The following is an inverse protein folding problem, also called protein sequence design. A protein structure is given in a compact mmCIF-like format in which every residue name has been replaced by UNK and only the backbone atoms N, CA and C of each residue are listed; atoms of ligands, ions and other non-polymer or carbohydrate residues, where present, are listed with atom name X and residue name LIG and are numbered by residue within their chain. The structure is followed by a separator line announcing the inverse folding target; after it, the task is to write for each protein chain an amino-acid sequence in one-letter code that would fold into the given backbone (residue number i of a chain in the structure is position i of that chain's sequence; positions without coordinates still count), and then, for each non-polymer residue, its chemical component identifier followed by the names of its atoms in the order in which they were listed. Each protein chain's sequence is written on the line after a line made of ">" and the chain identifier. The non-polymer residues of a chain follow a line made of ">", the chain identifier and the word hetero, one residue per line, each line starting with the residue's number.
data_IF_712671302227
#
_entry.id   IF_712671302227
#
_cell.length_a   1.000
_cell.length_b   1.000
_cell.length_c   1.000
_cell.angle_alpha   90.00
_cell.angle_beta   90.00
_cell.angle_gamma   90.00
#
_symmetry.space_group_name_H-M   'P 1'
#
loop_
_entity.id
_entity.type
_entity.pdbx_description
1 polymer ?
#
# COMPACT_ATOMS: atom_id res chain seq x y z
N UNK A 1 16.35 4.77 -31.37
CA UNK A 1 16.04 3.69 -30.16
C UNK A 1 14.40 3.86 -30.42
N UNK A 2 13.87 2.53 -30.22
CA UNK A 2 12.38 1.70 -30.62
C UNK A 2 11.69 2.30 -29.70
N UNK A 3 11.02 2.69 -29.55
CA UNK A 3 9.94 3.30 -28.31
C UNK A 3 8.38 3.20 -29.13
N UNK A 4 7.60 2.81 -28.25
CA UNK A 4 5.96 2.13 -28.31
C UNK A 4 5.24 3.58 -27.71
N UNK A 5 4.28 3.86 -28.03
CA UNK A 5 3.11 4.45 -27.68
C UNK A 5 1.77 3.65 -27.26
N UNK A 6 1.01 3.67 -26.31
CA UNK A 6 0.37 2.71 -25.95
C UNK A 6 -1.32 3.38 -25.75
N UNK A 7 -1.77 3.72 -27.33
CA UNK A 7 -3.33 4.27 -27.11
C UNK A 7 -4.30 2.83 -27.07
N UNK A 8 -4.19 1.82 -26.79
CA UNK A 8 -5.16 0.93 -26.94
C UNK A 8 -6.59 1.52 -25.75
N UNK A 9 -7.67 0.62 -26.23
CA UNK A 9 -8.93 0.82 -25.41
C UNK A 9 -9.18 -0.43 -24.34
N UNK A 10 -8.34 -1.38 -24.33
CA UNK A 10 -8.51 -2.86 -23.77
C UNK A 10 -7.61 -3.06 -23.02
N UNK A 11 -7.71 -3.55 -21.38
CA UNK A 11 -7.51 -4.37 -21.01
C UNK A 11 -5.89 -4.85 -20.97
N UNK A 12 -6.63 -6.47 -21.64
CA UNK A 12 -5.88 -7.58 -22.20
C UNK A 12 -4.60 -6.62 -22.97
N UNK A 13 -5.08 -6.48 -24.00
CA UNK A 13 -4.13 -5.87 -25.04
C UNK A 13 -3.20 -4.72 -24.00
N UNK A 14 -3.67 -4.50 -23.59
CA UNK A 14 -2.48 -3.33 -22.76
C UNK A 14 -1.34 -4.40 -21.81
N UNK A 15 -2.46 -5.06 -21.15
CA UNK A 15 -1.45 -6.58 -20.52
C UNK A 15 -0.20 -7.21 -21.29
N UNK A 16 -0.63 -7.68 -22.63
CA UNK A 16 -0.31 -8.23 -23.78
C UNK A 16 1.19 -7.49 -24.10
N UNK A 17 0.35 -5.77 -24.51
CA UNK A 17 2.22 -5.38 -24.83
C UNK A 17 3.28 -4.99 -23.87
N UNK A 18 2.32 -4.87 -22.38
CA UNK A 18 3.18 -4.89 -21.49
C UNK A 18 4.46 -5.74 -21.50
N UNK A 19 3.79 -6.88 -21.44
CA UNK A 19 4.48 -8.34 -21.50
C UNK A 19 5.85 -8.33 -22.58
N UNK A 20 4.90 -7.79 -23.76
CA UNK A 20 6.24 -7.79 -25.24
C UNK A 20 7.23 -7.03 -25.25
N UNK A 21 6.56 -5.62 -24.38
CA UNK A 21 8.18 -4.23 -24.32
C UNK A 21 8.86 -4.83 -23.22
N UNK A 22 8.13 -5.23 -22.19
CA UNK A 22 9.67 -5.91 -21.14
C UNK A 22 10.39 -6.65 -21.28
N UNK A 23 9.67 -7.99 -22.57
CA UNK A 23 10.75 -9.09 -22.85
C UNK A 23 11.43 -8.41 -23.84
N UNK A 24 11.20 -7.98 -24.62
CA UNK A 24 11.83 -7.00 -25.40
C UNK A 24 13.18 -5.64 -25.31
N UNK A 25 12.46 -5.80 -23.99
CA UNK A 25 13.35 -4.52 -23.55
C UNK A 25 13.14 -2.91 -24.15
N UNK A 26 11.99 -2.76 -24.52
CA UNK A 26 11.46 -1.22 -25.41
C UNK A 26 10.59 -0.63 -24.31
N UNK A 27 11.14 0.60 -24.46
CA UNK A 27 10.37 1.82 -23.30
C UNK A 27 9.14 1.90 -24.07
N UNK A 28 7.97 2.06 -23.43
CA UNK A 28 6.91 2.75 -23.63
C UNK A 28 5.97 3.64 -23.16
N UNK A 29 5.24 4.51 -23.38
CA UNK A 29 4.61 5.46 -22.78
C UNK A 29 2.90 4.97 -22.85
N UNK A 30 2.23 5.13 -21.89
CA UNK A 30 1.12 4.36 -21.86
C UNK A 30 0.29 5.98 -21.60
N UNK A 31 -1.16 5.88 -22.26
CA UNK A 31 -2.43 6.58 -21.43
C UNK A 31 -3.61 5.65 -21.87
N UNK A 32 -4.55 6.49 -20.75
CA UNK A 32 -5.77 5.88 -20.52
C UNK A 32 -6.31 6.94 -20.65
N UNK A 33 -7.76 6.58 -21.51
CA UNK A 33 -8.87 8.10 -21.02
C UNK A 33 -9.96 7.27 -20.70
N UNK A 34 -10.79 7.68 -19.85
CA UNK A 34 -12.38 7.64 -19.48
C UNK A 34 -13.14 8.47 -19.02
N UNK A 35 -14.98 8.88 -20.09
CA UNK A 35 -15.31 10.10 -19.57
C UNK A 35 -14.44 11.79 -19.59
N UNK A 36 -14.41 12.14 -18.40
CA UNK A 36 -13.60 13.19 -18.34
C UNK A 36 -12.38 13.06 -17.51
N UNK A 37 -12.18 11.84 -17.79
CA UNK A 37 -10.77 11.42 -16.70
C UNK A 37 -9.89 10.74 -17.73
N UNK A 38 -8.73 10.83 -17.09
CA UNK A 38 -7.40 10.62 -17.77
C UNK A 38 -6.23 9.63 -17.47
N UNK A 39 -5.22 8.94 -17.65
CA UNK A 39 -3.94 8.83 -17.09
C UNK A 39 -2.83 8.71 -17.85
N UNK A 40 -2.00 8.84 -17.74
CA UNK A 40 -0.65 8.74 -18.04
C UNK A 40 0.91 8.44 -17.66
N UNK A 41 1.24 7.05 -18.13
CA UNK A 41 2.61 7.27 -17.69
C UNK A 41 4.15 6.40 -18.09
N UNK A 42 5.64 6.71 -17.65
CA UNK A 42 6.28 6.00 -18.55
C UNK A 42 6.69 4.99 -18.05
N UNK A 43 6.93 3.54 -18.70
CA UNK A 43 7.97 2.81 -18.64
C UNK A 43 8.88 2.28 -19.51
N UNK A 44 9.97 2.03 -18.29
CA UNK A 44 11.48 1.82 -18.66
C UNK A 44 11.74 0.85 -18.36
N UNK A 45 11.90 -0.62 -19.61
CA UNK A 45 12.49 -1.76 -18.81
C UNK A 45 13.16 -2.24 -17.84
N UNK A 46 13.02 -2.72 -17.04
CA UNK A 46 13.67 -3.07 -15.75
C UNK A 46 14.64 -1.44 -14.81
N UNK A 47 13.90 -0.50 -15.20
CA UNK A 47 14.34 0.67 -14.22
C UNK A 47 13.18 1.32 -14.09
N UNK A 48 11.64 1.16 -13.73
CA UNK A 48 10.46 1.65 -13.14
C UNK A 48 9.43 0.66 -13.24
N UNK A 49 8.16 1.03 -12.48
CA UNK A 49 7.35 0.25 -12.77
C UNK A 49 6.58 -0.07 -13.90
N UNK A 50 6.63 -1.64 -13.89
CA UNK A 50 6.20 -1.79 -15.35
C UNK A 50 4.17 -2.10 -15.15
N UNK A 51 3.09 -1.86 -16.67
CA UNK A 51 1.74 -1.89 -16.19
C UNK A 51 1.04 -2.78 -15.10
N UNK A 52 1.71 -4.19 -14.71
CA UNK A 52 1.48 -4.98 -14.03
C UNK A 52 1.73 -5.08 -12.84
N UNK A 53 3.10 -4.16 -12.40
CA UNK A 53 3.16 -3.84 -11.08
C UNK A 53 2.22 -2.33 -10.44
N UNK A 54 1.59 -1.80 -11.64
CA UNK A 54 0.83 -0.81 -11.23
C UNK A 54 -0.84 -1.53 -10.91
N UNK A 55 -0.90 -2.32 -11.38
CA UNK A 55 -2.09 -3.09 -12.04
C UNK A 55 -2.18 -4.47 -11.89
N UNK A 56 -2.09 -5.55 -10.91
CA UNK A 56 -1.63 -7.06 -10.93
C UNK A 56 -2.97 -7.84 -11.54
N UNK A 57 -3.68 -7.30 -11.15
CA UNK A 57 -5.16 -8.30 -11.78
C UNK A 57 -6.40 -6.91 -12.08
N UNK A 58 -6.36 -6.23 -12.77
CA UNK A 58 -7.12 -5.42 -13.24
C UNK A 58 -8.65 -6.47 -14.17
N UNK A 59 -9.42 -6.67 -14.34
CA UNK A 59 -10.56 -7.89 -14.37
C UNK A 59 -11.34 -6.80 -15.62
N UNK A 60 -11.20 -6.99 -16.35
CA UNK A 60 -11.77 -5.95 -17.62
C UNK A 60 -13.33 -5.95 -17.89
N UNK A 61 -14.16 -7.04 -17.29
CA UNK A 61 -15.36 -7.50 -17.13
C UNK A 61 -16.02 -6.46 -15.98
N UNK A 62 -15.14 -6.28 -14.73
CA UNK A 62 -15.44 -5.27 -13.88
C UNK A 62 -15.27 -3.74 -14.49
N UNK A 63 -14.53 -3.47 -15.40
CA UNK A 63 -14.18 -1.78 -15.61
C UNK A 63 -15.15 -1.39 -16.37
N UNK A 64 -15.90 -0.25 -16.30
CA UNK A 64 -16.68 0.94 -17.15
C UNK A 64 -15.56 0.98 -18.27
N UNK A 65 -16.26 1.04 -19.97
CA UNK A 65 -15.99 0.33 -20.65
C UNK A 65 -15.96 2.11 -21.58
N UNK A 66 -15.11 2.53 -22.23
CA UNK A 66 -15.40 3.63 -23.24
C UNK A 66 -16.52 3.70 -24.07
N UNK A 67 -17.32 2.69 -24.57
CA UNK A 67 -18.14 2.49 -25.26
C UNK A 67 -19.49 2.73 -24.12
N UNK A 68 -19.47 2.45 -22.85
CA UNK A 68 -20.63 2.70 -22.03
C UNK A 68 -20.19 3.90 -21.29
N UNK A 69 -19.24 4.50 -20.89
CA UNK A 69 -19.08 5.86 -20.18
C UNK A 69 -19.01 6.95 -21.14
N UNK A 70 -18.85 6.60 -22.44
CA UNK A 70 -18.15 8.02 -23.14
C UNK A 70 -17.05 8.19 -22.98
N UNK A 71 -15.81 8.83 -23.34
CA UNK A 71 -14.97 9.87 -23.98
C UNK A 71 -14.91 11.19 -24.18
N UNK A 72 -14.85 12.02 -23.37
CA UNK A 72 -14.72 13.67 -23.18
C UNK A 72 -13.52 14.07 -24.71
N UNK A 73 -13.58 14.68 -25.58
CA UNK A 73 -12.46 14.58 -27.17
C UNK A 73 -11.30 15.57 -26.60
N UNK A 74 -11.63 16.36 -25.32
CA UNK A 74 -10.39 17.11 -25.22
C UNK A 74 -9.65 16.61 -24.10
N UNK A 75 -10.01 15.45 -23.48
CA UNK A 75 -8.69 14.43 -22.59
C UNK A 75 -8.25 13.94 -23.37
N UNK A 76 -8.62 13.18 -24.65
CA UNK A 76 -7.52 12.43 -25.30
C UNK A 76 -6.34 13.50 -26.23
N UNK A 77 -6.95 14.73 -26.35
CA UNK A 77 -6.03 15.46 -26.80
C UNK A 77 -4.82 15.65 -25.62
N UNK A 78 -5.45 16.06 -24.36
CA UNK A 78 -4.49 16.53 -23.45
C UNK A 78 -3.62 15.15 -23.04
N UNK A 79 -4.22 13.75 -22.58
CA UNK A 79 -3.05 12.84 -22.55
C UNK A 79 -2.33 12.74 -23.77
N UNK A 80 -3.00 12.23 -25.03
CA UNK A 80 -2.03 11.88 -26.25
C UNK A 80 -0.92 13.38 -26.38
N UNK A 81 -1.13 14.31 -26.51
CA UNK A 81 -0.19 15.39 -26.02
C UNK A 81 0.56 14.87 -24.98
N UNK A 82 0.36 14.75 -24.24
CA UNK A 82 1.67 14.38 -22.74
C UNK A 82 2.21 12.91 -22.73
N UNK A 83 1.41 11.90 -23.71
CA UNK A 83 2.28 10.54 -24.14
C UNK A 83 3.17 11.09 -25.07
N UNK A 84 3.09 12.25 -26.23
CA UNK A 84 3.92 12.63 -26.93
C UNK A 84 5.39 13.10 -26.77
N UNK A 85 4.95 13.99 -25.54
CA UNK A 85 6.02 14.88 -24.16
C UNK A 85 6.87 13.80 -23.60
N UNK A 86 6.44 12.80 -23.33
CA UNK A 86 7.03 12.02 -22.55
C UNK A 86 7.93 10.91 -23.64
N UNK A 87 7.57 11.00 -25.07
CA UNK A 87 8.07 10.09 -25.78
C UNK A 87 9.54 10.46 -26.65
N UNK A 88 9.00 11.81 -26.65
CA UNK A 88 10.36 12.43 -27.49
C UNK A 88 11.07 13.21 -26.47
N UNK A 89 11.07 12.89 -25.06
CA UNK A 89 12.31 12.95 -23.78
C UNK A 89 12.94 11.81 -24.22
N UNK A 90 11.94 10.08 -24.17
CA UNK A 90 13.29 8.99 -24.30
C UNK A 90 13.13 9.11 -25.28
N UNK A 91 13.46 9.75 -26.49
CA UNK A 91 13.90 9.39 -27.93
C UNK A 91 15.10 10.26 -27.82
N UNK A 92 15.14 11.30 -27.03
CA UNK A 92 16.13 12.30 -27.28
C UNK A 92 17.30 11.71 -25.96
N UNK A 93 16.84 10.41 -25.33
CA UNK A 93 17.98 10.23 -24.17
C UNK A 93 17.63 10.56 -22.97
N UNK A 94 16.73 11.80 -22.59
CA UNK A 94 16.58 12.49 -21.70
C UNK A 94 15.69 11.42 -20.99
N UNK A 95 15.80 11.84 -19.04
CA UNK A 95 14.62 11.19 -18.22
C UNK A 95 13.63 11.60 -19.03
N UNK A 96 12.60 10.64 -18.81
CA UNK A 96 10.98 10.92 -18.64
C UNK A 96 10.15 11.51 -17.37
N UNK A 97 9.63 12.61 -17.41
CA UNK A 97 8.82 13.21 -16.33
C UNK A 97 8.00 12.48 -15.54
N UNK A 98 6.89 11.53 -16.13
CA UNK A 98 7.16 10.04 -15.80
C UNK A 98 6.76 9.00 -15.52
N UNK A 99 8.17 9.04 -15.46
CA UNK A 99 9.29 7.75 -14.69
C UNK A 99 8.91 7.71 -13.29
N UNK A 100 8.34 6.56 -12.69
CA UNK A 100 8.25 6.07 -11.28
C UNK A 100 6.58 7.10 -11.20
N UNK A 101 6.00 7.91 -11.60
CA UNK A 101 4.82 8.34 -11.63
C UNK A 101 3.72 8.19 -12.71
N UNK A 102 2.52 8.23 -11.77
CA UNK A 102 1.24 8.01 -12.79
C UNK A 102 1.15 9.81 -12.40
N UNK A 103 0.71 10.45 -14.09
CA UNK A 103 -0.07 11.70 -13.79
C UNK A 103 -1.53 11.33 -13.99
N UNK A 104 -2.17 11.93 -13.10
CA UNK A 104 -4.28 11.75 -13.38
C UNK A 104 -4.10 12.89 -13.88
N UNK A 105 -5.41 12.99 -14.79
CA UNK A 105 -6.11 14.19 -15.46
C UNK A 105 -7.56 14.14 -15.31
N UNK A 106 -7.85 15.07 -14.39
CA UNK A 106 -9.25 15.08 -14.45
C UNK A 106 -9.93 16.78 -15.01
N UNK A 107 -10.79 16.67 -16.02
CA UNK A 107 -11.19 17.54 -16.26
C UNK A 107 -12.50 18.86 -16.06
N UNK A 108 -13.23 17.56 -14.98
CA UNK A 108 -14.49 18.50 -14.32
C UNK A 108 -13.50 19.24 -12.92
N UNK A 109 -12.94 19.29 -12.48
CA UNK A 109 -12.09 19.92 -11.44
C UNK A 109 -10.99 20.36 -12.10
N UNK A 110 -10.82 20.58 -13.45
CA UNK A 110 -9.38 21.19 -13.86
C UNK A 110 -8.06 20.61 -13.41
N UNK A 111 -8.29 19.14 -12.94
CA UNK A 111 -7.04 18.97 -11.61
C UNK A 111 -5.64 18.02 -12.39
N UNK A 112 -4.20 17.78 -12.18
CA UNK A 112 -3.43 17.60 -12.45
C UNK A 112 -2.88 16.59 -11.32
N UNK A 113 -2.80 15.53 -10.71
CA UNK A 113 -2.10 14.95 -10.09
C UNK A 113 -0.78 13.85 -9.85
N UNK A 114 -0.21 14.14 -9.37
CA UNK A 114 0.92 12.80 -9.60
C UNK A 114 0.81 11.95 -8.58
N UNK A 115 1.13 10.53 -8.65
CA UNK A 115 1.11 9.71 -8.08
C UNK A 115 2.42 8.59 -7.96
N UNK A 116 3.23 8.82 -6.55
CA UNK A 116 4.80 7.86 -7.01
C UNK A 116 4.47 6.81 -6.90
N UNK A 117 4.95 5.79 -7.84
CA UNK A 117 5.02 4.57 -7.81
C UNK A 117 6.58 3.64 -8.19
N UNK A 118 6.40 2.67 -8.05
CA UNK A 118 7.96 2.12 -7.72
C UNK A 118 7.59 0.47 -8.16
N UNK A 119 8.92 -0.30 -9.18
CA UNK A 119 9.04 -1.53 -9.30
C UNK A 119 8.99 -2.32 -8.36
N UNK A 120 8.10 -3.26 -8.58
CA UNK A 120 7.52 -4.27 -7.33
C UNK A 120 8.42 -5.65 -7.86
N UNK A 121 9.56 -5.77 -7.20
CA UNK A 121 10.48 -6.97 -7.30
C UNK A 121 9.43 -8.03 -7.62
N UNK A 122 8.38 -8.64 -6.82
CA UNK A 122 7.60 -9.81 -7.18
C UNK A 122 6.47 -9.34 -8.28
N UNK A 123 6.81 -9.06 -8.95
CA UNK A 123 6.00 -8.44 -10.35
C UNK A 123 6.08 -9.74 -11.56
N UNK A 124 5.26 -10.56 -11.86
CA UNK A 124 4.51 -11.80 -12.76
C UNK A 124 4.99 -11.06 -13.46
N UNK A 125 5.61 -9.66 -14.59
CA UNK A 125 5.89 -9.80 -15.72
C UNK A 125 6.72 -9.41 -15.62
N UNK A 126 7.81 -8.20 -14.83
CA UNK A 126 9.03 -7.44 -14.71
C UNK A 126 10.36 -7.90 -13.46
N UNK A 127 9.48 -8.80 -12.57
CA UNK A 127 10.11 -9.00 -11.34
C UNK A 127 10.49 -10.85 -11.35
N UNK A 128 10.54 -11.08 -10.40
CA UNK A 128 10.81 -12.42 -10.17
C UNK A 128 9.90 -13.42 -10.28
N UNK A 129 8.58 -13.04 -10.02
CA UNK A 129 7.26 -13.57 -10.50
C UNK A 129 6.80 -14.18 -9.19
N UNK A 130 8.14 -14.82 -8.04
CA UNK A 130 7.53 -15.07 -6.32
C UNK A 130 7.62 -14.09 -5.69
N UNK A 131 6.45 -14.06 -5.01
CA UNK A 131 5.73 -13.69 -3.26
C UNK A 131 7.10 -14.20 -2.58
N UNK A 132 8.43 -13.11 -2.27
CA UNK A 132 8.42 -13.38 -1.05
C UNK A 132 8.07 -13.90 0.08
N UNK A 133 7.99 -15.09 0.25
CA UNK A 133 7.89 -15.40 1.99
C UNK A 133 8.25 -14.34 2.83
N UNK A 134 7.50 -13.26 3.29
CA UNK A 134 8.02 -12.67 4.63
C UNK A 134 8.18 -13.75 5.19
N UNK A 135 9.09 -13.99 6.42
CA UNK A 135 9.09 -14.65 7.41
C UNK A 135 7.90 -14.55 8.11
N UNK A 136 6.91 -14.82 8.33
CA UNK A 136 6.17 -14.75 9.18
C UNK A 136 6.26 -14.11 11.02
N UNK A 137 5.84 -12.94 10.91
CA UNK A 137 5.54 -12.25 11.89
C UNK A 137 4.87 -12.75 12.96
N UNK A 138 5.23 -12.81 14.22
CA UNK A 138 4.32 -13.20 15.49
C UNK A 138 3.61 -12.50 15.67
N UNK A 139 3.82 -11.09 15.51
CA UNK A 139 2.78 -9.98 15.85
C UNK A 139 3.06 -9.16 14.44
N UNK A 140 1.58 -8.41 14.36
CA UNK A 140 1.52 -7.03 13.16
C UNK A 140 1.76 -5.65 13.88
N UNK A 141 2.68 -4.78 13.95
CA UNK A 141 2.91 -3.70 14.56
C UNK A 141 2.49 -2.53 13.52
N UNK A 142 1.41 -1.35 13.84
CA UNK A 142 1.20 -0.25 13.55
C UNK A 142 1.70 0.85 14.23
N UNK A 143 2.04 1.47 13.85
CA UNK A 143 1.79 3.51 14.04
C UNK A 143 1.12 4.06 14.26
N UNK A 144 -0.25 4.15 14.92
CA UNK A 144 -1.34 5.30 14.91
C UNK A 144 -1.03 6.70 14.64
N UNK A 145 -1.72 7.12 14.33
CA UNK A 145 -1.81 8.73 14.11
C UNK A 145 -2.39 9.62 15.19
N UNK A 146 -2.69 9.15 15.85
CA UNK A 146 -3.74 9.51 16.85
C UNK A 146 -2.58 9.91 18.09
N UNK A 147 -2.07 11.03 18.50
CA UNK A 147 -1.07 11.09 19.27
C UNK A 147 -2.05 11.67 20.66
N UNK A 148 -1.91 10.78 21.57
CA UNK A 148 -2.59 11.00 22.90
C UNK A 148 -1.32 12.15 23.79
N UNK A 149 -2.26 13.29 23.35
CA UNK A 149 -1.21 14.75 24.14
C UNK A 149 0.55 14.42 24.24
N UNK A 150 0.42 14.59 22.77
CA UNK A 150 2.13 13.62 22.32
C UNK A 150 2.46 12.78 22.56
N UNK A 151 1.71 11.73 22.90
CA UNK A 151 2.62 10.56 23.10
C UNK A 151 2.12 9.25 21.65
N UNK A 152 2.92 8.16 21.19
CA UNK A 152 3.30 7.65 19.99
C UNK A 152 2.33 6.31 20.71
N UNK A 153 1.32 5.82 19.61
CA UNK A 153 0.36 5.17 19.93
C UNK A 153 0.74 3.75 18.72
N UNK A 154 0.92 2.38 19.51
CA UNK A 154 1.06 1.21 18.69
C UNK A 154 -0.28 0.14 18.71
N UNK A 155 -0.81 -0.12 17.53
CA UNK A 155 -1.43 -1.32 17.48
C UNK A 155 -0.97 -2.63 17.29
N UNK A 156 -0.81 -3.78 18.31
CA UNK A 156 -0.27 -4.90 18.53
C UNK A 156 -1.63 -5.87 17.59
N UNK A 157 -1.30 -6.67 16.92
CA UNK A 157 -2.18 -7.79 16.55
C UNK A 157 -1.85 -8.93 16.20
N UNK A 158 -1.65 -9.98 17.08
CA UNK A 158 -0.93 -11.31 17.18
C UNK A 158 -1.55 -12.16 15.67
N UNK A 159 -0.33 -12.60 14.69
CA UNK A 159 -0.97 -13.64 13.61
C UNK A 159 -1.14 -15.14 14.10
N UNK A 160 -1.44 -15.57 15.18
CA UNK A 160 -1.88 -16.70 16.13
C UNK A 160 -3.04 -16.29 17.10
N UNK A 161 -3.71 -17.20 17.46
CA UNK A 161 -4.78 -17.17 18.10
C UNK A 161 -4.36 -16.83 19.85
N UNK A 162 -4.22 -15.81 20.79
CA UNK A 162 -4.65 -15.49 21.31
C UNK A 162 -5.84 -15.58 22.63
N UNK A 163 -5.41 -16.29 23.69
CA UNK A 163 -6.96 -15.78 24.68
C UNK A 163 -6.30 -15.30 25.90
N UNK A 164 -6.73 -14.23 26.42
CA UNK A 164 -6.28 -13.48 26.69
C UNK A 164 -7.00 -14.02 28.68
N UNK A 165 -5.66 -14.34 29.09
CA UNK A 165 -6.00 -14.59 30.80
C UNK A 165 -6.20 -13.26 31.68
N UNK A 166 -7.04 -12.86 31.85
CA UNK A 166 -7.07 -11.71 32.43
C UNK A 166 -6.90 -11.43 34.15
N UNK A 167 -6.75 -12.99 34.21
CA UNK A 167 -6.32 -12.65 36.21
C UNK A 167 -4.86 -12.63 36.03
N UNK A 168 -4.06 -13.28 35.05
CA UNK A 168 -2.44 -13.37 34.92
C UNK A 168 -2.07 -11.80 34.61
N UNK A 169 -2.78 -11.61 33.52
CA UNK A 169 -2.09 -10.03 32.88
C UNK A 169 -2.89 -9.23 33.96
N UNK A 170 -3.57 -8.94 34.88
CA UNK A 170 -4.14 -8.26 35.78
C UNK A 170 -3.11 -8.31 37.01
N UNK A 171 -2.36 -9.79 37.54
CA UNK A 171 -1.31 -10.21 38.29
C UNK A 171 -0.06 -9.14 37.82
N UNK A 172 0.48 -9.44 36.39
CA UNK A 172 1.65 -8.87 36.18
C UNK A 172 1.55 -7.27 35.97
N UNK A 173 0.14 -6.90 35.75
CA UNK A 173 0.20 -5.48 35.25
C UNK A 173 0.54 -4.48 36.66
N UNK A 174 -0.39 -5.46 37.89
CA UNK A 174 -0.22 -4.60 39.01
C UNK A 174 1.62 -4.57 39.77
N UNK A 175 2.10 -5.96 39.36
CA UNK A 175 3.71 -5.98 39.84
C UNK A 175 4.54 -5.05 38.88
N UNK A 176 4.14 -4.48 37.74
CA UNK A 176 4.90 -3.83 37.07
C UNK A 176 4.39 -2.36 37.32
N UNK A 177 3.22 -1.86 38.00
CA UNK A 177 2.81 -0.35 38.59
C UNK A 177 1.57 -0.19 37.64
N UNK A 178 1.11 -0.80 37.10
CA UNK A 178 -0.27 -0.41 36.38
C UNK A 178 -1.74 -0.15 37.09
N UNK A 179 -2.20 0.29 36.76
CA UNK A 179 -3.04 0.53 37.32
C UNK A 179 -4.70 -0.39 36.77
N UNK A 180 -5.44 -1.21 36.80
CA UNK A 180 -6.06 -1.75 35.86
C UNK A 180 -7.34 -0.60 36.18
N UNK A 181 -7.94 -0.09 35.43
CA UNK A 181 -9.29 0.51 35.25
C UNK A 181 -10.48 0.04 34.71
N UNK A 182 -10.21 -0.84 33.82
CA UNK A 182 -12.09 -1.42 33.31
C UNK A 182 -11.29 -3.20 33.28
N UNK A 183 -12.34 -3.43 33.35
CA UNK A 183 -12.58 -5.23 32.87
C UNK A 183 -13.72 -5.65 32.59
N UNK A 184 -13.58 -5.54 30.79
CA UNK A 184 -15.43 -5.56 30.17
C UNK A 184 -14.61 -6.84 29.35
N UNK A 185 -16.38 -7.48 29.04
CA UNK A 185 -16.79 -8.58 28.16
C UNK A 185 -15.35 -8.77 27.04
N UNK A 186 -15.36 -7.65 25.92
CA UNK A 186 -14.68 -7.16 25.29
C UNK A 186 -13.12 -7.06 25.47
N UNK A 187 -12.50 -6.75 26.48
CA UNK A 187 -11.00 -6.44 26.94
C UNK A 187 -10.84 -6.09 27.93
N UNK A 188 -9.62 -5.66 28.67
CA UNK A 188 -8.81 -4.73 29.62
C UNK A 188 -7.82 -3.93 29.66
N UNK A 189 -8.48 -3.01 30.24
CA UNK A 189 -7.37 -1.50 30.18
C UNK A 189 -6.85 -1.56 31.59
N UNK A 190 -5.30 -0.97 30.99
CA UNK A 190 -4.52 -0.68 32.09
C UNK A 190 -3.52 0.65 32.38
N UNK A 191 -3.15 1.14 32.94
CA UNK A 191 -2.75 2.31 32.97
C UNK A 191 -1.86 3.08 34.27
N UNK A 192 -0.59 3.23 33.79
CA UNK A 192 0.44 4.39 34.73
C UNK A 192 0.89 5.50 34.21
N UNK A 193 1.31 6.36 35.33
CA UNK A 193 0.92 7.99 34.89
C UNK A 193 1.98 8.23 33.00
N UNK A 194 2.87 6.65 32.64
CA UNK A 194 2.97 7.49 31.34
C UNK A 194 2.52 6.22 30.16
N UNK A 195 1.90 5.52 30.54
CA UNK A 195 1.76 4.60 29.51
C UNK A 195 0.22 4.16 29.84
N UNK A 196 -0.37 3.69 28.93
CA UNK A 196 -1.81 2.74 28.88
C UNK A 196 -1.80 2.24 28.00
N UNK A 197 -2.56 0.96 28.06
CA UNK A 197 -2.41 -0.62 27.51
C UNK A 197 -3.71 -0.92 27.29
N UNK A 198 -4.39 -1.22 26.20
CA UNK A 198 -5.43 -2.01 26.07
C UNK A 198 -5.53 -3.07 25.52
N UNK A 199 -6.11 -4.26 25.88
CA UNK A 199 -5.79 -5.15 25.64
C UNK A 199 -7.62 -5.98 25.12
N UNK A 200 -7.49 -6.48 24.46
CA UNK A 200 -8.48 -7.30 23.64
C UNK A 200 -8.95 -8.37 23.77
N UNK A 201 -9.67 -8.88 23.71
CA UNK A 201 -9.87 -10.56 24.43
C UNK A 201 -9.84 -12.06 23.71
N UNK A 202 -9.31 -11.25 21.89
CA UNK A 202 -7.95 -12.20 21.26
C UNK A 202 -6.76 -11.64 21.20
N UNK A 203 -6.40 -10.68 22.06
CA UNK A 203 -4.90 -10.81 22.50
C UNK A 203 -4.11 -9.36 21.11
N UNK A 204 -5.23 -8.42 20.87
CA UNK A 204 -4.80 -7.72 20.10
C UNK A 204 -4.67 -6.64 20.81
N UNK A 205 -3.91 -5.45 20.89
CA UNK A 205 -3.65 -5.05 22.25
C UNK A 205 -3.25 -3.17 21.39
N UNK A 206 -3.50 -2.15 21.97
CA UNK A 206 -3.45 -0.63 21.79
C UNK A 206 -2.60 -0.06 22.94
N UNK A 207 -1.45 0.02 22.56
CA UNK A 207 -0.50 0.38 23.69
C UNK A 207 0.17 2.14 23.20
N UNK A 208 0.14 3.03 24.63
CA UNK A 208 0.14 4.62 24.37
C UNK A 208 1.53 4.67 25.16
N UNK A 209 2.04 5.50 24.74
CA UNK A 209 3.70 6.25 25.31
C UNK A 209 4.75 5.42 25.35
N UNK A 210 4.58 4.37 24.59
CA UNK A 210 5.96 3.61 23.94
C UNK A 210 6.93 4.25 23.53
N UNK A 211 8.42 4.34 23.09
CA UNK A 211 9.08 5.61 22.56
C UNK A 211 9.50 4.80 21.22
N UNK A 212 9.21 3.93 20.75
CA UNK A 212 9.64 3.31 19.55
C UNK A 212 8.81 1.46 19.44
N UNK A 213 8.46 1.01 18.20
CA UNK A 213 8.03 -0.38 17.98
C UNK A 213 9.09 -1.49 19.01
N UNK A 214 10.09 -1.36 19.11
CA UNK A 214 11.23 -1.92 20.08
C UNK A 214 10.66 -2.22 21.38
N UNK A 215 10.25 -0.85 22.03
CA UNK A 215 9.29 -1.09 23.54
C UNK A 215 7.83 -1.26 23.12
N UNK A 216 7.12 -0.64 22.49
CA UNK A 216 6.33 -1.09 22.38
C UNK A 216 5.76 -2.82 22.24
N UNK A 217 6.63 -3.70 21.49
CA UNK A 217 6.50 -4.83 21.13
C UNK A 217 7.18 -6.11 22.49
N UNK A 218 8.39 -5.46 23.35
CA UNK A 218 8.23 -5.75 24.86
C UNK A 218 7.17 -5.26 25.67
N UNK A 219 6.72 -4.53 25.54
CA UNK A 219 5.73 -4.28 27.07
C UNK A 219 5.03 -5.08 26.35
N UNK A 220 4.03 -5.24 25.43
CA UNK A 220 2.81 -5.82 24.95
C UNK A 220 3.86 -7.74 25.55
N UNK A 221 4.83 -7.91 25.38
CA UNK A 221 5.38 -9.80 25.29
C UNK A 221 4.89 -9.65 27.02
N UNK A 222 5.78 -9.02 27.70
CA UNK A 222 5.69 -8.64 29.35
C UNK A 222 4.28 -9.23 29.84
N UNK A 223 3.48 -7.69 29.28
CA UNK A 223 2.38 -8.28 29.78
C UNK A 223 1.44 -8.50 29.72
N UNK A 224 1.49 -9.45 28.50
CA UNK A 224 0.71 -10.79 28.03
C UNK A 224 0.49 -12.20 28.91
N UNK A 225 2.75 -12.10 29.18
CA UNK A 225 2.83 -13.29 29.74
C UNK A 225 2.70 -14.11 29.48
N UNK A 226 3.76 -15.51 29.45
CA UNK A 226 4.10 -17.03 28.56
C UNK A 226 2.62 -17.82 28.90
N UNK A 227 1.50 -17.79 29.73
CA UNK A 227 0.17 -18.56 29.81
C UNK A 227 -0.72 -18.51 29.32
N UNK A 228 -0.94 -17.34 28.55
CA UNK A 228 -1.99 -16.70 27.83
C UNK A 228 -1.94 -17.18 26.24
N UNK A 229 -0.85 -17.89 25.97
CA UNK A 229 -0.87 -18.12 24.34
C UNK A 229 -1.61 -20.09 24.22
N UNK A 230 -2.43 -19.79 23.78
CA UNK A 230 -3.09 -21.19 23.32
C UNK A 230 -2.51 -21.35 21.71
N UNK A 231 -1.89 -22.40 22.01
CA UNK A 231 -1.26 -23.55 20.75
C UNK A 231 -2.72 -24.05 19.93
#
# INVERSE_FOLDING_TARGET
>A
IPLVVDALDSVNARYSLNRACIEKKIPFVTGAAVGVTGQCFTILPNQSACYHCLFPALDEDSMPTCSIEGVHPSILSIVGGIEVSEAVKVIMGKEPSLKDKVLHVDLENLVFNFTKVSRVQECSACGTGRKQEKPKQELILEELCGRNKGKRTFSITPTHSVTLNVDDVTSIAKEKGFVVENLGDLGLSMRTNDLSVNFMKRGSAVLVGPKDEQEATSLYKDLLGVKSIIK
#
